data_IF_999423302167
#
_entry.id   IF_999423302167
#
_cell.length_a   1.000
_cell.length_b   1.000
_cell.length_c   1.000
_cell.angle_alpha   90.00
_cell.angle_beta   90.00
_cell.angle_gamma   90.00
#
_symmetry.space_group_name_H-M   'P 1'
#
loop_
_entity.id
_entity.type
_entity.pdbx_description
1 polymer ?
#
# COMPACT_ATOMS: atom_id res chain seq x y z
N UNK A 1 -9.57 -26.75 40.25
CA UNK A 1 -8.35 -26.65 39.65
C UNK A 1 -9.12 -28.15 38.57
N UNK A 2 -8.45 -27.20 37.25
CA UNK A 2 -8.91 -28.24 36.29
C UNK A 2 -7.24 -28.71 35.66
N UNK A 3 -6.91 -29.93 35.83
CA UNK A 3 -6.30 -30.88 35.59
C UNK A 3 -6.07 -31.04 33.86
N UNK A 4 -5.05 -30.39 33.43
CA UNK A 4 -4.31 -30.50 32.13
C UNK A 4 -4.15 -32.21 31.86
N UNK A 5 -4.31 -32.82 30.69
CA UNK A 5 -4.55 -34.05 31.31
C UNK A 5 -4.44 -34.20 29.58
N UNK A 6 -2.57 -34.62 29.23
CA UNK A 6 -2.58 -35.31 27.75
C UNK A 6 -2.60 -36.54 27.93
N UNK A 7 -3.14 -37.27 27.23
CA UNK A 7 -3.40 -38.42 26.94
C UNK A 7 -3.72 -38.72 25.64
N UNK A 8 -3.63 -39.74 24.78
CA UNK A 8 -4.63 -40.42 23.42
C UNK A 8 -5.24 -41.50 24.32
N UNK A 9 -6.84 -41.59 23.21
CA UNK A 9 -7.78 -42.66 23.87
C UNK A 9 -7.20 -43.53 23.47
N UNK A 10 -7.60 -44.41 23.89
CA UNK A 10 -7.92 -45.79 23.11
C UNK A 10 -9.68 -45.73 23.44
N UNK A 11 -9.94 -46.79 22.40
CA UNK A 11 -12.20 -46.89 22.77
C UNK A 11 -12.52 -47.41 23.04
N UNK A 12 -13.07 -47.45 24.81
CA UNK A 12 -14.16 -48.33 25.67
C UNK A 12 -15.41 -48.04 25.29
N UNK A 13 -16.30 -48.68 24.45
CA UNK A 13 -17.64 -48.26 24.51
C UNK A 13 -18.48 -48.84 25.70
N UNK A 14 -19.33 -47.72 26.14
CA UNK A 14 -19.67 -47.70 27.29
C UNK A 14 -21.16 -46.58 27.24
N UNK A 15 -22.36 -47.61 27.68
CA UNK A 15 -23.61 -47.17 27.27
C UNK A 15 -23.63 -45.60 27.61
N UNK A 16 -24.66 -44.96 27.04
CA UNK A 16 -25.13 -43.45 26.46
C UNK A 16 -25.35 -42.41 27.68
N UNK A 17 -25.41 -43.12 28.75
CA UNK A 17 -26.03 -42.13 30.10
C UNK A 17 -25.04 -41.06 30.99
N UNK A 18 -23.73 -42.30 31.15
CA UNK A 18 -22.95 -41.12 31.46
C UNK A 18 -21.66 -41.01 31.22
N UNK A 19 -21.43 -40.89 29.54
CA UNK A 19 -20.49 -40.71 28.65
C UNK A 19 -20.00 -39.40 28.52
N UNK A 20 -18.78 -39.54 28.99
CA UNK A 20 -17.65 -38.45 28.91
C UNK A 20 -17.47 -38.06 27.63
N UNK A 21 -17.96 -37.07 26.97
CA UNK A 21 -17.56 -35.94 26.03
C UNK A 21 -15.99 -35.17 26.07
N UNK A 22 -15.62 -35.46 24.92
CA UNK A 22 -14.29 -34.68 24.00
C UNK A 22 -14.51 -33.30 24.14
N UNK A 23 -14.05 -31.94 24.70
CA UNK A 23 -14.35 -31.00 24.14
C UNK A 23 -13.30 -30.56 24.02
N UNK A 24 -12.90 -29.80 22.46
CA UNK A 24 -11.87 -29.10 22.06
C UNK A 24 -12.26 -28.06 22.46
N UNK A 25 -11.66 -27.03 23.04
CA UNK A 25 -11.93 -25.52 23.19
C UNK A 25 -10.55 -25.03 22.24
N UNK A 26 -10.85 -24.29 21.21
CA UNK A 26 -9.79 -23.11 20.67
C UNK A 26 -10.13 -21.64 21.43
N UNK A 27 -9.04 -21.11 22.06
CA UNK A 27 -8.88 -20.39 22.75
C UNK A 27 -8.15 -19.13 22.31
N UNK A 28 -8.10 -18.06 22.47
CA UNK A 28 -7.66 -16.91 21.63
C UNK A 28 -6.12 -16.56 22.58
N UNK A 29 -5.07 -15.92 22.18
CA UNK A 29 -3.92 -15.52 22.62
C UNK A 29 -4.52 -14.61 23.80
N UNK A 30 -3.07 -14.55 25.17
CA UNK A 30 -2.26 -15.44 25.54
C UNK A 30 -2.18 -16.57 25.49
N UNK A 31 -3.26 -17.29 25.36
CA UNK A 31 -3.86 -19.10 26.00
C UNK A 31 -3.36 -19.36 24.55
N UNK A 32 -3.10 -20.91 25.15
CA UNK A 32 -2.42 -21.63 24.46
C UNK A 32 -3.59 -21.98 23.05
N UNK A 33 -3.49 -22.24 21.95
CA UNK A 33 -4.71 -22.18 20.43
C UNK A 33 -5.62 -23.24 21.16
N UNK A 34 -5.43 -24.05 21.38
CA UNK A 34 -6.26 -25.75 21.79
C UNK A 34 -5.89 -26.15 23.16
N UNK A 35 -7.45 -26.61 23.97
CA UNK A 35 -7.14 -26.82 24.88
C UNK A 35 -7.92 -28.37 24.79
N UNK A 36 -7.95 -29.73 25.65
CA UNK A 36 -8.91 -30.45 25.32
C UNK A 36 -9.44 -31.39 26.65
N UNK A 37 -10.76 -31.39 26.99
CA UNK A 37 -10.84 -31.44 28.20
C UNK A 37 -12.07 -32.16 28.11
N UNK A 38 -12.10 -33.27 29.08
CA UNK A 38 -13.45 -34.39 29.26
C UNK A 38 -14.33 -33.75 30.02
N UNK A 39 -15.85 -33.90 29.62
CA UNK A 39 -16.35 -33.22 30.17
C UNK A 39 -17.96 -34.03 30.36
N UNK A 40 -18.50 -34.32 31.45
CA UNK A 40 -19.58 -35.27 31.29
C UNK A 40 -20.72 -34.44 30.28
N UNK A 41 -21.82 -35.50 29.72
CA UNK A 41 -22.70 -34.97 28.55
C UNK A 41 -23.84 -33.92 29.30
N UNK A 42 -24.10 -34.11 30.51
CA UNK A 42 -24.93 -33.15 31.02
C UNK A 42 -24.93 -31.90 31.08
N UNK A 43 -23.30 -31.27 31.53
CA UNK A 43 -23.09 -29.74 31.51
C UNK A 43 -23.54 -29.08 30.46
N UNK A 44 -24.14 -28.36 31.08
CA UNK A 44 -24.94 -27.37 30.40
C UNK A 44 -23.84 -25.97 29.84
N UNK A 45 -24.34 -25.46 28.91
CA UNK A 45 -23.71 -24.39 27.84
C UNK A 45 -23.21 -23.40 29.25
N UNK A 46 -24.26 -22.75 30.18
CA UNK A 46 -24.34 -21.93 31.55
C UNK A 46 -22.30 -22.13 32.54
N UNK A 47 -22.90 -23.40 32.66
CA UNK A 47 -21.76 -23.83 33.77
C UNK A 47 -20.37 -23.97 33.08
N UNK A 48 -20.25 -24.32 31.84
CA UNK A 48 -19.42 -24.55 31.30
C UNK A 48 -18.46 -22.64 30.45
N UNK A 49 -19.24 -21.94 30.04
CA UNK A 49 -19.49 -20.76 30.03
C UNK A 49 -19.08 -19.58 31.63
N UNK A 50 -19.73 -20.41 32.82
CA UNK A 50 -18.89 -19.71 33.88
C UNK A 50 -17.38 -20.02 34.03
N UNK A 51 -17.35 -21.25 33.80
CA UNK A 51 -16.10 -22.34 34.02
C UNK A 51 -14.67 -21.10 33.20
N UNK A 52 -15.31 -21.14 32.02
CA UNK A 52 -14.23 -21.01 30.66
C UNK A 52 -13.88 -18.90 31.44
N UNK A 53 -15.19 -18.35 31.66
CA UNK A 53 -14.99 -16.92 31.98
C UNK A 53 -14.30 -17.11 33.52
N UNK A 54 -14.39 -18.14 34.04
CA UNK A 54 -12.94 -17.78 35.12
C UNK A 54 -11.94 -17.95 34.75
N UNK A 55 -11.92 -19.36 33.87
CA UNK A 55 -10.46 -19.17 33.25
C UNK A 55 -9.53 -18.04 32.62
N UNK A 56 -10.54 -16.99 32.27
CA UNK A 56 -10.13 -16.43 31.31
C UNK A 56 -10.25 -14.65 31.64
N UNK A 57 -10.07 -14.77 33.38
CA UNK A 57 -10.13 -13.80 34.35
C UNK A 57 -11.36 -13.02 34.55
N UNK A 58 -12.71 -13.22 34.38
CA UNK A 58 -13.45 -12.92 34.49
C UNK A 58 -14.77 -12.36 33.59
N UNK A 59 -14.13 -12.30 32.41
CA UNK A 59 -14.37 -11.50 31.10
C UNK A 59 -16.26 -11.62 31.08
N UNK A 60 -16.98 -10.86 31.37
CA UNK A 60 -18.22 -10.85 30.70
C UNK A 60 -18.39 -10.94 29.40
N UNK A 61 -18.27 -10.86 28.50
CA UNK A 61 -18.46 -10.84 26.62
C UNK A 61 -17.76 -12.02 26.68
N UNK A 62 -18.17 -13.16 26.96
CA UNK A 62 -17.70 -14.36 26.27
C UNK A 62 -18.78 -14.76 25.69
N UNK A 63 -18.16 -15.21 24.10
CA UNK A 63 -18.83 -16.37 23.25
C UNK A 63 -18.20 -17.21 22.51
N UNK A 64 -18.84 -18.50 23.05
CA UNK A 64 -18.90 -19.49 22.56
C UNK A 64 -19.63 -20.10 21.67
N UNK A 65 -18.83 -20.59 20.00
CA UNK A 65 -19.68 -21.12 19.19
C UNK A 65 -18.94 -22.57 18.99
N UNK A 66 -19.75 -23.34 18.22
CA UNK A 66 -19.22 -24.88 17.78
C UNK A 66 -18.62 -24.15 16.15
N UNK A 67 -17.94 -25.43 15.75
CA UNK A 67 -17.23 -25.38 14.43
C UNK A 67 -17.70 -24.39 13.21
N UNK A 68 -19.35 -24.76 13.34
CA UNK A 68 -20.12 -24.33 12.19
C UNK A 68 -21.13 -23.12 12.35
N UNK A 69 -19.89 -22.42 13.81
CA UNK A 69 -21.09 -21.29 14.11
C UNK A 69 -22.00 -20.70 14.87
N UNK A 70 -22.66 -21.69 15.04
CA UNK A 70 -23.53 -22.23 15.47
C UNK A 70 -23.10 -21.67 17.49
N UNK A 71 -23.68 -20.62 17.90
CA UNK A 71 -23.82 -20.34 19.17
C UNK A 71 -24.63 -20.96 20.30
N UNK A 72 -23.70 -21.50 21.49
CA UNK A 72 -24.09 -22.49 22.60
C UNK A 72 -25.07 -21.46 23.50
N UNK A 73 -26.31 -22.09 23.62
CA UNK A 73 -27.49 -21.62 24.43
C UNK A 73 -27.18 -21.75 25.70
N UNK A 74 -27.35 -21.40 27.14
CA UNK A 74 -26.93 -21.53 28.11
C UNK A 74 -27.64 -23.08 28.66
N UNK A 75 -28.48 -22.96 28.45
CA UNK A 75 -29.59 -24.37 28.78
C UNK A 75 -29.26 -25.62 28.23
N UNK A 76 -28.29 -25.38 26.78
CA UNK A 76 -28.45 -27.02 25.93
C UNK A 76 -27.18 -27.36 26.59
N UNK A 77 -27.14 -28.88 26.83
CA UNK A 77 -26.09 -29.76 26.99
C UNK A 77 -25.34 -29.91 25.83
N UNK A 78 -23.88 -30.54 26.64
CA UNK A 78 -23.03 -30.80 25.78
C UNK A 78 -23.88 -31.97 24.40
N UNK A 79 -23.80 -33.19 25.31
CA UNK A 79 -24.99 -33.98 24.31
C UNK A 79 -25.77 -33.50 23.35
N UNK A 80 -26.30 -32.14 23.39
CA UNK A 80 -27.04 -31.71 22.01
C UNK A 80 -26.25 -31.01 20.80
N UNK A 81 -25.45 -30.84 21.46
CA UNK A 81 -24.16 -30.14 20.48
C UNK A 81 -23.45 -31.23 19.77
N UNK A 82 -23.12 -32.32 20.62
CA UNK A 82 -22.31 -33.52 20.12
C UNK A 82 -23.15 -34.39 19.22
N UNK A 83 -24.30 -34.28 19.36
CA UNK A 83 -25.23 -35.04 18.66
C UNK A 83 -24.89 -36.84 18.83
N UNK A 84 -24.73 -37.06 17.38
CA UNK A 84 -24.00 -39.22 17.60
C UNK A 84 -22.53 -38.85 18.01
N UNK A 85 -21.73 -37.63 18.45
CA UNK A 85 -20.49 -37.69 18.38
C UNK A 85 -20.37 -37.74 19.85
N UNK A 86 -19.24 -38.86 20.36
CA UNK A 86 -18.18 -38.83 21.67
C UNK A 86 -17.59 -37.06 21.89
N UNK A 87 -17.60 -36.15 20.74
CA UNK A 87 -16.16 -34.92 21.16
C UNK A 87 -16.76 -34.22 19.43
N UNK A 88 -16.87 -33.04 20.67
CA UNK A 88 -17.40 -31.63 19.99
C UNK A 88 -15.98 -30.47 20.42
N UNK A 89 -15.98 -29.87 18.99
CA UNK A 89 -15.08 -28.67 18.71
C UNK A 89 -15.84 -26.91 18.74
N UNK A 90 -15.29 -26.33 19.76
CA UNK A 90 -15.75 -25.55 20.36
C UNK A 90 -14.91 -24.37 20.62
N UNK A 91 -15.11 -22.78 19.65
CA UNK A 91 -14.54 -21.79 19.73
C UNK A 91 -14.71 -20.56 21.26
N UNK A 92 -13.82 -20.33 21.41
CA UNK A 92 -13.87 -19.65 22.63
C UNK A 92 -14.06 -18.21 22.03
N UNK A 93 -14.10 -17.00 22.03
CA UNK A 93 -13.95 -15.93 21.18
C UNK A 93 -14.63 -14.83 22.66
N UNK A 94 -13.27 -14.14 22.82
CA UNK A 94 -13.62 -12.47 24.29
C UNK A 94 -13.94 -11.53 22.84
N UNK A 95 -15.43 -11.34 23.04
CA UNK A 95 -15.88 -10.14 22.53
C UNK A 95 -15.51 -8.93 23.58
N UNK A 96 -14.30 -8.39 22.44
CA UNK A 96 -13.73 -6.97 23.52
C UNK A 96 -14.98 -5.85 22.91
N UNK A 97 -15.51 -4.69 24.00
CA UNK A 97 -16.11 -3.64 23.32
C UNK A 97 -15.22 -2.79 23.01
N UNK A 98 -14.71 -2.95 21.46
CA UNK A 98 -14.05 -2.02 21.07
C UNK A 98 -13.43 -1.95 19.46
N UNK A 99 -13.36 -2.75 18.88
CA UNK A 99 -13.28 -3.36 18.05
C UNK A 99 -13.84 -3.11 16.09
N UNK A 100 -15.00 -2.24 16.30
CA UNK A 100 -16.19 -1.97 15.37
C UNK A 100 -15.26 -1.44 14.03
N UNK A 101 -14.67 -0.97 14.20
CA UNK A 101 -14.11 0.37 13.35
C UNK A 101 -13.26 -0.07 12.30
N UNK A 102 -12.92 -0.94 11.73
CA UNK A 102 -11.58 -1.59 10.94
C UNK A 102 -12.83 -1.49 9.55
N UNK A 103 -13.67 -2.56 9.21
CA UNK A 103 -14.75 -2.66 8.20
C UNK A 103 -14.85 -1.53 7.74
N UNK A 104 -16.10 -0.43 8.52
CA UNK A 104 -16.14 1.20 7.75
C UNK A 104 -14.99 1.61 7.56
N UNK A 105 -13.91 1.80 7.72
CA UNK A 105 -12.87 2.12 7.51
C UNK A 105 -12.58 1.67 6.20
N UNK A 106 -12.37 0.02 6.22
CA UNK A 106 -11.70 -0.15 4.89
C UNK A 106 -12.96 0.37 3.79
N UNK A 107 -14.51 -0.49 3.82
CA UNK A 107 -15.09 0.20 3.09
C UNK A 107 -14.99 1.88 2.46
N UNK A 108 -14.70 2.65 3.09
CA UNK A 108 -14.44 3.78 3.24
C UNK A 108 -13.21 4.32 2.30
N UNK A 109 -12.40 3.46 2.76
CA UNK A 109 -11.10 3.43 1.89
C UNK A 109 -11.59 2.87 0.12
N UNK A 110 -11.92 1.99 0.42
CA UNK A 110 -12.34 1.22 -1.11
C UNK A 110 -13.56 2.25 -1.68
N UNK A 111 -14.39 2.61 -1.50
CA UNK A 111 -15.55 3.28 -1.84
C UNK A 111 -14.75 4.72 -2.01
N UNK A 112 -13.62 5.68 -1.88
CA UNK A 112 -12.84 6.70 -2.24
C UNK A 112 -12.19 5.91 -3.52
N UNK A 113 -11.69 4.42 -3.67
CA UNK A 113 -11.09 4.20 -4.69
C UNK A 113 -11.93 3.92 -6.26
N UNK A 114 -12.77 3.67 -6.13
CA UNK A 114 -14.24 3.32 -6.96
C UNK A 114 -14.91 4.78 -7.46
N UNK A 115 -15.13 5.81 -6.60
CA UNK A 115 -15.10 6.83 -7.15
C UNK A 115 -14.24 7.70 -7.68
N UNK A 116 -13.24 7.72 -7.59
CA UNK A 116 -12.17 8.07 -8.36
C UNK A 116 -12.04 7.25 -10.22
N UNK A 117 -11.85 6.12 -9.90
CA UNK A 117 -11.48 5.29 -10.87
C UNK A 117 -13.17 5.24 -12.37
N UNK A 118 -14.34 5.67 -11.56
CA UNK A 118 -15.50 5.86 -12.14
C UNK A 118 -15.28 7.34 -12.83
N UNK A 119 -14.83 8.13 -12.51
CA UNK A 119 -14.02 9.39 -13.13
C UNK A 119 -13.21 9.68 -14.11
N UNK A 120 -11.96 8.26 -14.24
CA UNK A 120 -11.29 8.15 -15.23
C UNK A 120 -11.12 6.99 -15.85
N UNK A 121 -12.97 6.84 -15.88
CA UNK A 121 -13.26 5.46 -16.79
C UNK A 121 -13.11 5.83 -18.17
N UNK A 122 -11.94 5.42 -19.10
CA UNK A 122 -11.58 5.56 -20.07
C UNK A 122 -12.98 4.79 -20.98
N UNK A 123 -13.19 5.75 -22.02
CA UNK A 123 -14.37 5.81 -22.99
C UNK A 123 -13.50 4.57 -24.12
N UNK A 124 -12.52 4.10 -24.34
CA UNK A 124 -11.77 3.42 -25.26
C UNK A 124 -12.30 2.12 -25.36
N UNK A 125 -12.86 1.34 -24.20
CA UNK A 125 -13.36 0.62 -24.21
C UNK A 125 -14.96 0.14 -24.68
N UNK A 126 -15.30 1.54 -25.21
CA UNK A 126 -16.87 1.06 -26.02
C UNK A 126 -16.75 1.15 -27.42
N UNK A 127 -17.85 0.42 -28.03
CA UNK A 127 -17.66 0.50 -29.38
C UNK A 127 -18.63 1.37 -29.86
N UNK A 128 -18.39 0.99 -30.75
CA UNK A 128 -19.24 2.35 -32.12
C UNK A 128 -20.67 1.15 -32.80
N UNK A 129 -21.43 1.98 -33.44
CA UNK A 129 -22.22 1.30 -34.08
C UNK A 129 -21.80 -0.12 -34.92
N UNK A 130 -20.99 0.16 -35.20
CA UNK A 130 -19.68 -0.92 -36.31
C UNK A 130 -19.25 -1.97 -35.68
N UNK A 131 -19.20 -1.97 -34.81
CA UNK A 131 -18.53 -2.79 -33.48
C UNK A 131 -16.96 -2.42 -33.40
N UNK A 132 -16.20 -1.36 -33.83
CA UNK A 132 -15.13 -1.13 -33.40
C UNK A 132 -14.85 -0.66 -32.34
N UNK A 133 -13.99 -0.67 -31.58
CA UNK A 133 -13.76 0.36 -30.40
C UNK A 133 -13.20 1.75 -30.12
N UNK A 134 -13.35 2.65 -29.35
CA UNK A 134 -13.64 3.81 -29.63
C UNK A 134 -11.70 4.74 -29.42
N UNK A 135 -10.79 3.43 -28.48
CA UNK A 135 -9.29 3.36 -28.85
C UNK A 135 -8.78 3.39 -29.85
N UNK A 136 -9.61 2.27 -30.91
CA UNK A 136 -9.00 2.04 -32.16
C UNK A 136 -8.84 3.27 -33.34
N UNK A 137 -10.12 3.81 -32.84
CA UNK A 137 -10.31 5.13 -33.95
C UNK A 137 -10.16 6.43 -33.78
N UNK A 138 -9.52 6.48 -32.25
CA UNK A 138 -8.33 7.26 -31.84
C UNK A 138 -6.78 7.45 -32.12
N UNK A 139 -6.68 5.92 -32.22
CA UNK A 139 -5.27 5.42 -32.52
C UNK A 139 -5.09 6.11 -33.76
N UNK A 140 -5.68 5.08 -34.65
CA UNK A 140 -6.23 5.49 -36.45
C UNK A 140 -6.22 7.24 -36.63
N UNK A 141 -6.82 8.03 -35.83
CA UNK A 141 -7.21 9.74 -35.88
C UNK A 141 -5.60 10.19 -36.06
N UNK A 142 -5.28 9.49 -34.44
CA UNK A 142 -3.66 10.60 -34.07
C UNK A 142 -2.63 9.77 -34.86
N UNK A 143 -2.25 8.73 -35.99
CA UNK A 143 -1.43 8.25 -36.37
C UNK A 143 -1.49 9.09 -37.97
N UNK A 144 -3.10 9.26 -38.33
CA UNK A 144 -3.49 9.90 -39.64
C UNK A 144 -2.84 11.43 -39.03
N UNK A 145 -3.21 12.00 -38.20
CA UNK A 145 -2.53 13.40 -38.15
C UNK A 145 -1.22 13.60 -37.77
N UNK A 146 -0.93 12.38 -37.37
CA UNK A 146 1.12 12.55 -37.65
C UNK A 146 1.40 12.48 -39.06
N UNK A 147 0.75 11.49 -39.36
CA UNK A 147 1.31 11.67 -41.45
C UNK A 147 0.77 12.55 -42.04
N UNK A 148 0.01 13.58 -41.74
CA UNK A 148 -0.29 14.90 -42.30
C UNK A 148 0.13 15.78 -41.83
N UNK A 149 0.90 15.81 -40.34
CA UNK A 149 1.60 16.76 -39.94
C UNK A 149 3.40 16.87 -40.72
N UNK A 150 3.58 15.45 -41.22
CA UNK A 150 4.92 15.04 -41.66
C UNK A 150 5.33 16.23 -42.89
N UNK A 151 4.82 16.38 -43.64
CA UNK A 151 4.93 17.98 -44.51
C UNK A 151 5.04 19.30 -43.64
N UNK A 152 4.15 19.65 -42.54
CA UNK A 152 4.76 20.62 -41.72
C UNK A 152 6.37 20.61 -40.71
N UNK A 153 6.02 19.73 -40.41
CA UNK A 153 7.35 19.15 -40.07
C UNK A 153 8.74 19.48 -40.68
N UNK A 154 8.62 18.96 -41.94
CA UNK A 154 9.78 18.88 -43.03
C UNK A 154 9.76 20.55 -43.24
N UNK A 155 9.44 20.93 -43.51
CA UNK A 155 9.17 22.74 -44.30
C UNK A 155 9.53 23.36 -42.25
N UNK A 156 9.46 23.15 -41.69
CA UNK A 156 9.74 23.82 -40.40
C UNK A 156 11.10 23.36 -40.49
N UNK A 157 11.68 22.18 -40.53
CA UNK A 157 12.89 21.53 -40.31
C UNK A 157 13.85 22.31 -41.77
N UNK A 158 13.50 22.46 -42.65
CA UNK A 158 13.75 23.12 -44.04
C UNK A 158 14.60 24.86 -43.73
N UNK A 159 12.95 25.05 -43.07
CA UNK A 159 13.27 26.91 -42.46
C UNK A 159 14.21 26.75 -40.90
N UNK A 160 14.39 26.07 -40.56
CA UNK A 160 15.00 26.14 -39.32
C UNK A 160 16.62 25.75 -39.86
N UNK A 161 16.60 24.89 -40.66
CA UNK A 161 17.46 24.46 -41.50
C UNK A 161 18.38 26.12 -42.32
N UNK A 162 17.67 26.78 -42.47
CA UNK A 162 17.98 27.94 -43.57
C UNK A 162 18.12 29.10 -42.64
N UNK A 163 17.25 28.91 -41.54
CA UNK A 163 18.00 29.95 -40.81
C UNK A 163 18.81 30.03 -40.00
N UNK A 164 19.44 28.44 -39.65
CA UNK A 164 21.02 28.07 -39.17
C UNK A 164 21.67 28.28 -40.29
N UNK A 165 22.10 28.23 -41.70
CA UNK A 165 22.67 28.24 -42.74
C UNK A 165 23.39 29.89 -43.22
N UNK A 166 21.86 31.08 -42.68
CA UNK A 166 21.94 32.53 -43.29
C UNK A 166 22.52 32.93 -41.60
N UNK A 167 22.29 32.54 -40.39
CA UNK A 167 23.04 32.76 -39.36
C UNK A 167 25.06 32.73 -39.65
N UNK A 168 25.18 31.55 -40.18
CA UNK A 168 26.53 31.32 -40.00
C UNK A 168 27.02 31.43 -40.83
N UNK A 169 25.89 32.07 -42.23
CA UNK A 169 27.00 32.75 -43.41
C UNK A 169 26.53 34.40 -43.14
N UNK A 170 26.01 35.12 -42.44
CA UNK A 170 26.28 36.26 -41.67
C UNK A 170 26.97 36.44 -40.75
N UNK A 171 27.79 35.37 -39.98
CA UNK A 171 28.84 35.52 -38.87
C UNK A 171 30.14 35.08 -39.67
N UNK A 172 30.16 33.79 -40.73
CA UNK A 172 31.34 34.56 -41.73
C UNK A 172 31.86 35.23 -42.38
N UNK A 173 30.78 35.76 -43.13
CA UNK A 173 31.03 37.05 -44.12
C UNK A 173 31.32 36.04 -45.74
N UNK A 174 31.52 34.44 -45.63
CA UNK A 174 31.41 34.06 -46.46
C UNK A 174 31.13 32.34 -46.45
N UNK A 175 30.81 32.48 -47.88
CA UNK A 175 29.76 30.79 -47.58
C UNK A 175 30.83 29.60 -47.49
N UNK A 176 30.39 28.93 -46.01
CA UNK A 176 31.01 27.85 -45.83
C UNK A 176 31.33 26.35 -46.47
N UNK A 177 32.69 26.62 -47.27
CA UNK A 177 33.09 25.35 -47.66
C UNK A 177 33.59 23.89 -47.03
N UNK A 178 34.07 24.60 -46.39
CA UNK A 178 35.10 23.33 -45.29
C UNK A 178 35.38 22.92 -44.19
N UNK A 179 35.30 22.12 -43.18
CA UNK A 179 34.75 21.77 -42.00
C UNK A 179 35.90 22.67 -40.99
N UNK A 180 36.98 23.45 -41.33
CA UNK A 180 37.67 24.36 -40.75
C UNK A 180 36.46 25.45 -40.54
N UNK A 181 36.34 25.75 -41.39
CA UNK A 181 35.13 27.21 -41.64
C UNK A 181 33.69 27.02 -40.41
N UNK A 182 33.69 25.65 -40.29
CA UNK A 182 32.24 25.61 -39.43
C UNK A 182 32.95 25.63 -38.17
N UNK A 183 34.15 25.05 -38.06
CA UNK A 183 34.46 25.30 -36.36
C UNK A 183 35.27 26.58 -35.71
N UNK A 184 36.11 27.59 -37.03
CA UNK A 184 35.87 28.82 -36.71
C UNK A 184 34.26 29.88 -36.55
N UNK A 185 33.51 29.30 -37.07
CA UNK A 185 32.56 29.93 -37.24
C UNK A 185 32.00 29.31 -35.89
N UNK A 186 32.10 28.11 -35.45
CA UNK A 186 31.35 27.73 -33.77
C UNK A 186 32.36 28.63 -32.86
N UNK A 187 33.78 28.88 -32.83
CA UNK A 187 34.03 29.30 -31.60
C UNK A 187 33.81 30.98 -31.84
N UNK A 188 34.04 31.58 -33.05
CA UNK A 188 32.93 32.95 -33.03
C UNK A 188 31.31 33.03 -32.17
N UNK A 189 30.89 31.98 -32.83
CA UNK A 189 29.66 31.85 -32.17
C UNK A 189 29.25 31.68 -30.63
N UNK A 190 30.20 31.47 -29.62
CA UNK A 190 30.69 30.83 -28.07
C UNK A 190 30.71 32.10 -27.69
N UNK A 191 31.87 33.25 -28.49
CA UNK A 191 32.70 34.31 -28.19
C UNK A 191 31.89 35.13 -27.85
N UNK A 192 30.55 35.16 -29.13
CA UNK A 192 29.51 36.46 -28.64
C UNK A 192 28.35 36.11 -28.25
N UNK A 193 28.17 35.42 -27.22
CA UNK A 193 27.41 34.47 -26.03
C UNK A 193 25.72 34.97 -26.99
N UNK A 194 25.80 34.53 -28.11
CA UNK A 194 24.19 34.01 -28.58
C UNK A 194 23.69 32.49 -28.72
N UNK A 195 23.65 31.98 -27.39
CA UNK A 195 23.22 30.38 -27.30
C UNK A 195 21.96 30.60 -28.60
N UNK A 196 22.62 29.05 -29.15
CA UNK A 196 21.74 28.80 -30.49
C UNK A 196 20.11 27.53 -30.17
N UNK A 197 19.52 28.38 -28.60
CA UNK A 197 18.78 27.16 -28.18
C UNK A 197 17.97 26.52 -28.58
N UNK A 198 17.75 26.37 -29.25
CA UNK A 198 17.09 25.13 -30.35
C UNK A 198 17.64 24.38 -31.35
N UNK A 199 18.33 22.80 -30.63
CA UNK A 199 18.32 21.66 -31.18
C UNK A 199 16.85 20.88 -31.28
N UNK A 200 16.21 19.98 -32.01
CA UNK A 200 15.59 18.92 -32.09
C UNK A 200 16.43 17.62 -32.66
N UNK A 201 16.99 17.08 -31.42
CA UNK A 201 17.41 15.85 -31.92
C UNK A 201 16.90 14.91 -33.19
N UNK A 202 16.99 14.75 -34.22
CA UNK A 202 16.62 13.77 -35.20
C UNK A 202 16.89 12.37 -35.34
N UNK A 203 16.56 11.90 -34.57
CA UNK A 203 16.93 10.22 -34.63
C UNK A 203 16.07 9.64 -36.28
N UNK A 204 16.73 9.09 -36.41
CA UNK A 204 16.12 8.52 -38.16
C UNK A 204 15.47 7.13 -37.68
N UNK A 205 14.32 6.31 -37.81
CA UNK A 205 14.04 5.04 -37.60
C UNK A 205 14.81 4.30 -38.68
N UNK A 206 14.71 2.92 -38.60
CA UNK A 206 13.77 2.08 -39.67
C UNK A 206 12.86 0.68 -39.49
N UNK A 207 12.04 0.73 -40.40
CA UNK A 207 11.09 0.27 -40.12
C UNK A 207 11.16 -1.55 -40.34
N UNK A 208 10.74 -2.10 -39.76
CA UNK A 208 9.86 -3.85 -39.52
C UNK A 208 10.41 -4.73 -40.59
N UNK A 209 10.87 -5.81 -39.79
CA UNK A 209 9.47 -7.18 -39.57
C UNK A 209 10.83 -8.14 -38.85
N UNK A 210 10.27 -8.89 -38.26
CA UNK A 210 10.26 -10.45 -37.38
C UNK A 210 11.13 -10.88 -36.92
N UNK A 211 11.12 -10.96 -35.95
CA UNK A 211 11.04 -12.06 -34.89
C UNK A 211 11.38 -11.65 -33.50
N UNK A 212 9.96 -12.37 -32.59
CA UNK A 212 10.58 -12.84 -31.56
C UNK A 212 11.91 -14.28 -31.25
N UNK A 213 13.17 -14.06 -30.25
CA UNK A 213 12.58 -13.81 -29.29
C UNK A 213 13.90 -12.69 -28.39
N UNK A 214 13.56 -12.12 -27.38
CA UNK A 214 14.13 -12.22 -26.08
C UNK A 214 16.01 -11.22 -26.69
N UNK A 215 16.32 -9.79 -26.57
CA UNK A 215 17.47 -9.31 -26.32
C UNK A 215 16.80 -7.70 -25.58
N UNK A 216 17.80 -7.80 -24.71
CA UNK A 216 17.43 -6.70 -23.75
C UNK A 216 17.79 -5.28 -24.15
N UNK A 217 16.50 -4.71 -24.84
CA UNK A 217 16.12 -2.98 -24.66
C UNK A 217 16.99 -2.86 -23.94
N UNK A 218 18.20 -1.55 -24.16
CA UNK A 218 18.52 -0.27 -23.62
C UNK A 218 17.23 0.63 -23.41
N UNK A 219 17.21 0.51 -22.32
CA UNK A 219 15.59 1.46 -21.57
C UNK A 219 16.93 2.97 -21.54
N UNK A 220 16.15 4.04 -22.56
CA UNK A 220 16.66 5.13 -22.72
C UNK A 220 15.13 5.80 -21.46
N UNK A 221 15.04 5.16 -20.84
CA UNK A 221 14.46 5.96 -19.97
C UNK A 221 14.30 7.10 -19.24
N UNK A 222 14.69 8.46 -20.01
CA UNK A 222 14.99 9.74 -19.55
C UNK A 222 13.93 9.83 -18.18
N UNK A 223 12.80 9.62 -18.30
CA UNK A 223 11.93 10.36 -17.31
C UNK A 223 12.38 9.36 -16.52
N UNK A 224 12.53 7.95 -16.38
CA UNK A 224 12.98 7.28 -15.13
C UNK A 224 14.17 7.73 -14.15
N UNK A 225 14.92 8.16 -15.16
CA UNK A 225 16.07 8.65 -14.46
C UNK A 225 15.98 10.05 -14.25
N UNK A 226 14.75 10.74 -14.43
CA UNK A 226 14.27 12.13 -13.82
C UNK A 226 13.60 11.70 -12.21
N UNK A 227 12.67 10.85 -13.10
CA UNK A 227 11.79 10.44 -11.46
C UNK A 227 12.54 9.63 -10.41
N UNK A 228 13.98 8.67 -10.78
CA UNK A 228 14.45 8.56 -10.00
C UNK A 228 15.44 9.26 -8.99
N UNK A 229 15.70 10.74 -9.83
CA UNK A 229 16.57 11.55 -9.16
C UNK A 229 15.57 12.11 -8.29
N UNK A 230 14.13 12.83 -8.84
CA UNK A 230 13.90 13.27 -7.50
C UNK A 230 13.47 12.51 -6.35
N UNK A 231 13.07 11.13 -6.53
CA UNK A 231 12.56 10.26 -5.50
C UNK A 231 14.36 9.99 -4.11
N UNK A 232 15.22 10.43 -5.09
CA UNK A 232 16.30 10.24 -3.99
C UNK A 232 16.76 11.29 -3.40
N UNK A 233 16.10 12.64 -4.16
CA UNK A 233 16.30 14.06 -3.45
C UNK A 233 15.44 14.23 -2.55
N UNK A 234 13.71 13.39 -2.46
CA UNK A 234 12.87 13.66 -1.48
C UNK A 234 13.38 12.74 -0.67
N UNK A 235 13.93 11.40 -0.67
CA UNK A 235 14.92 10.98 0.76
C UNK A 235 16.18 11.80 1.22
N UNK A 236 17.07 11.95 0.43
CA UNK A 236 17.98 12.95 0.63
C UNK A 236 17.44 14.21 2.09
N UNK A 237 16.07 14.69 1.39
CA UNK A 237 15.84 15.86 2.44
C UNK A 237 15.10 15.81 3.56
N UNK A 238 14.61 14.67 3.50
CA UNK A 238 13.87 14.07 4.69
C UNK A 238 14.51 13.75 5.52
N UNK A 239 15.65 12.76 5.66
CA UNK A 239 16.53 12.43 6.23
C UNK A 239 17.48 13.61 6.80
N UNK A 240 18.28 14.53 6.06
CA UNK A 240 18.61 15.92 6.00
C UNK A 240 17.72 17.15 7.44
N UNK A 241 16.39 16.74 6.98
CA UNK A 241 15.66 17.07 8.01
C UNK A 241 15.38 16.26 9.51
N UNK A 242 15.55 15.05 9.72
CA UNK A 242 15.07 13.92 10.47
C UNK A 242 16.61 14.23 11.30
N UNK A 243 17.92 14.20 10.55
CA UNK A 243 19.06 14.91 11.44
C UNK A 243 19.48 16.09 11.83
N UNK A 244 18.31 16.81 11.30
CA UNK A 244 18.91 18.52 11.88
C UNK A 244 17.52 18.36 13.07
N UNK A 245 16.97 18.08 13.16
CA UNK A 245 15.32 16.99 14.28
C UNK A 245 16.41 16.57 14.90
N UNK A 246 17.28 15.50 15.37
CA UNK A 246 18.06 15.06 16.07
C UNK A 246 18.72 15.87 16.50
N UNK A 247 19.73 16.65 15.60
CA UNK A 247 20.93 17.56 16.49
C UNK A 247 19.61 18.29 17.07
N UNK A 248 18.73 19.10 17.00
CA UNK A 248 18.08 20.01 17.45
C UNK A 248 17.45 19.42 18.97
N UNK A 249 17.01 18.27 18.94
CA UNK A 249 16.96 17.58 19.89
C UNK A 249 17.92 17.23 21.16
N UNK A 250 18.74 16.95 20.08
CA UNK A 250 20.22 16.77 21.21
C UNK A 250 20.55 17.83 21.97
N UNK A 251 20.76 19.23 20.88
CA UNK A 251 20.69 20.26 21.34
C UNK A 251 19.79 21.18 23.19
N UNK A 252 18.56 20.45 22.42
CA UNK A 252 17.87 21.24 23.60
C UNK A 252 17.95 20.11 24.84
N UNK A 253 17.94 19.22 24.63
CA UNK A 253 18.82 18.10 25.93
C UNK A 253 20.37 18.21 26.57
N UNK A 254 21.22 18.88 26.23
CA UNK A 254 22.43 19.38 26.66
C UNK A 254 21.90 20.81 27.32
N UNK A 255 21.09 21.65 26.23
CA UNK A 255 20.56 22.59 27.33
C UNK A 255 19.96 23.16 28.39
N UNK A 256 19.22 21.83 29.40
CA UNK A 256 18.14 21.58 30.13
C UNK A 256 19.05 20.95 31.38
N UNK A 257 20.59 20.34 30.95
CA UNK A 257 21.31 19.76 32.37
C UNK A 257 22.26 20.75 32.87
N UNK A 258 22.17 22.17 32.72
CA UNK A 258 23.10 23.18 33.82
C UNK A 258 21.91 24.36 34.19
N UNK A 259 21.12 24.14 34.50
CA UNK A 259 19.78 24.50 34.94
C UNK A 259 18.79 24.14 35.99
N UNK A 260 19.32 22.86 36.87
CA UNK A 260 19.33 22.90 38.08
C UNK A 260 19.97 22.81 39.25
N UNK A 261 20.27 24.03 39.46
CA UNK A 261 20.68 24.25 41.43
C UNK A 261 20.29 25.42 41.84
N UNK A 262 18.78 25.42 42.27
CA UNK A 262 18.64 26.62 43.41
C UNK A 262 17.17 26.80 43.35
N UNK A 263 16.70 26.90 44.66
CA UNK A 263 15.98 28.01 45.82
C UNK A 263 14.26 27.28 45.20
N UNK A 264 13.88 26.48 46.02
CA UNK A 264 12.76 26.77 46.93
C UNK A 264 11.64 28.22 46.72
N UNK A 265 10.54 27.75 46.64
CA UNK A 265 9.15 28.48 47.59
C UNK A 265 8.11 28.09 47.00
N UNK A 266 6.94 27.66 48.05
CA UNK A 266 5.67 26.94 47.79
C UNK A 266 4.89 28.20 47.18
N UNK A 267 3.61 27.81 46.76
CA UNK A 267 2.31 27.71 47.29
C UNK A 267 1.00 26.96 47.46
N UNK A 268 0.80 27.19 48.72
CA UNK A 268 -1.10 27.10 48.75
C UNK A 268 -1.99 27.16 48.44
N UNK A 269 -2.73 26.01 48.28
CA UNK A 269 -4.45 25.75 47.70
C UNK A 269 -5.47 26.81 47.81
N UNK A 270 -6.27 26.78 47.62
CA UNK A 270 -7.56 27.83 47.41
C UNK A 270 -8.43 27.27 46.79
N UNK A 271 -9.42 26.87 47.84
CA UNK A 271 -10.67 26.05 47.02
C UNK A 271 -11.47 27.51 47.04
N UNK A 272 -12.50 27.54 45.59
CA UNK A 272 -13.45 28.31 45.25
C UNK A 272 -14.82 27.51 44.89
N UNK A 273 -15.58 27.54 46.24
CA UNK A 273 -17.63 27.37 46.16
C UNK A 273 -18.48 28.49 45.39
N UNK A 274 -19.54 28.25 44.43
CA UNK A 274 -19.83 28.91 43.89
C UNK A 274 -21.25 29.34 44.98
N UNK A 275 -22.12 30.56 44.35
CA UNK A 275 -22.89 31.08 44.60
C UNK A 275 -23.30 31.63 43.13
#
# INVERSE_FOLDING_TARGET
MLRVVSTTPAPCVRHRSDADIQVFLRLCAPFPSSVVVRLPCHVNGATLRSSVASLLGGSPHLRITSRGGRSMHPCETLSDIAGAHNWVELDVRVCQPGGKGGFGNMLRAQGGRMSQRGKNESQDSCRDLQGRRLGSIKEAQLLAEYIAKEPERKAALDEAQKRKYAKLERMLGREPKTMADFEEAAEKLDDAGEELSEAPELSAGPSSSQQAPKRKDRLDDHEYVEQSREIVENVRSAVASAMKKRKGKKRALSSTADASNSSSAQPTVSTSSSS
#
